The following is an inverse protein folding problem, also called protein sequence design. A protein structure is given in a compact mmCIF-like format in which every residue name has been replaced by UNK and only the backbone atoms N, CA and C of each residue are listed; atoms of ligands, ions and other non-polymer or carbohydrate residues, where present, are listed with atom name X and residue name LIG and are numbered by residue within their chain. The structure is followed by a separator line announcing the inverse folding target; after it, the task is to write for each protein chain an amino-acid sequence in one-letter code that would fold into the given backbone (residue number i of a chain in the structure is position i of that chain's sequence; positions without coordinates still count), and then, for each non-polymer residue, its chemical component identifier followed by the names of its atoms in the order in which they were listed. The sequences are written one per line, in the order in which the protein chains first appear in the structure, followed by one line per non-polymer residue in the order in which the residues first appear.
data_IF_243035374687
#
_entry.id   IF_243035374687
#
_cell.length_a   1.000
_cell.length_b   1.000
_cell.length_c   1.000
_cell.angle_alpha   90.00
_cell.angle_beta   90.00
_cell.angle_gamma   90.00
#
_symmetry.space_group_name_H-M   'P 1'
#
loop_
_entity.id
_entity.type
_entity.pdbx_description
1 polymer ?
#
# COMPACT_ATOMS: atom_id res chain seq x y z
N UNK A 1 -8.66 -24.52 -14.41
CA UNK A 1 -8.65 -22.60 -14.65
C UNK A 1 -9.06 -21.76 -13.44
N UNK A 2 -9.98 -22.41 -12.32
CA UNK A 2 -10.67 -21.37 -11.79
C UNK A 2 -9.59 -21.46 -10.17
N UNK A 3 -8.96 -23.01 -9.55
CA UNK A 3 -7.81 -22.87 -8.90
C UNK A 3 -6.77 -22.45 -8.96
N UNK A 4 -6.35 -22.14 -10.41
CA UNK A 4 -4.90 -21.81 -10.95
C UNK A 4 -5.34 -19.76 -10.52
N UNK A 5 -6.48 -19.24 -10.90
CA UNK A 5 -6.89 -17.90 -10.73
C UNK A 5 -6.83 -17.40 -9.55
N UNK A 6 -7.58 -18.64 -8.87
CA UNK A 6 -7.84 -17.94 -7.09
C UNK A 6 -6.21 -18.08 -6.21
N UNK A 7 -5.25 -19.57 -6.47
CA UNK A 7 -4.03 -19.10 -6.12
C UNK A 7 -3.34 -17.87 -6.76
N UNK A 8 -3.34 -17.33 -7.80
CA UNK A 8 -2.56 -16.09 -8.39
C UNK A 8 -3.29 -14.51 -7.80
N UNK A 9 -4.22 -14.70 -7.48
CA UNK A 9 -4.85 -13.90 -6.49
C UNK A 9 -4.31 -13.54 -5.14
N UNK A 10 -3.93 -14.60 -4.61
CA UNK A 10 -3.69 -14.94 -3.26
C UNK A 10 -1.81 -14.33 -3.28
N UNK A 11 -1.26 -14.85 -4.11
CA UNK A 11 -0.05 -14.63 -4.30
C UNK A 11 0.08 -13.16 -4.49
N UNK A 12 -0.41 -12.51 -5.88
CA UNK A 12 -0.57 -10.81 -5.77
C UNK A 12 -0.99 -9.75 -4.79
N UNK A 13 -1.81 -10.34 -4.03
CA UNK A 13 -2.46 -9.96 -2.57
C UNK A 13 -1.12 -10.58 -1.71
N UNK A 14 -0.63 -10.90 -1.44
CA UNK A 14 0.03 -11.46 -0.48
C UNK A 14 1.40 -10.85 -0.55
N UNK A 15 1.96 -10.62 -2.07
CA UNK A 15 2.71 -9.36 -2.47
C UNK A 15 2.59 -8.30 -2.20
N UNK A 16 1.56 -8.12 -2.29
CA UNK A 16 1.07 -6.63 -1.94
C UNK A 16 1.13 -6.33 -0.74
N UNK A 17 0.78 -7.35 0.31
CA UNK A 17 0.87 -6.89 1.62
C UNK A 17 2.47 -7.06 2.02
N UNK A 18 3.13 -8.00 1.31
CA UNK A 18 4.27 -8.01 1.78
C UNK A 18 5.44 -6.43 1.70
N UNK A 19 4.66 -5.84 -0.32
CA UNK A 19 5.46 -4.35 -0.05
C UNK A 19 4.92 -3.56 1.01
N UNK A 20 3.56 -3.46 1.35
CA UNK A 20 3.08 -2.35 2.41
C UNK A 20 3.58 -2.55 4.03
N UNK A 21 3.93 -3.64 4.03
CA UNK A 21 4.64 -3.87 5.31
C UNK A 21 6.02 -3.68 5.18
N UNK A 22 7.09 -3.48 4.26
CA UNK A 22 8.26 -3.21 4.40
C UNK A 22 8.51 -2.07 3.98
N UNK A 23 7.39 -1.17 3.33
CA UNK A 23 7.49 0.10 3.28
C UNK A 23 7.24 0.95 4.41
N UNK A 24 6.27 0.49 5.32
CA UNK A 24 5.62 1.23 6.44
C UNK A 24 5.83 0.80 7.86
N UNK A 25 6.76 -0.52 8.06
CA UNK A 25 7.59 -0.88 8.87
C UNK A 25 9.25 -0.92 9.31
N UNK A 26 9.67 -1.37 7.98
CA UNK A 26 10.76 -0.84 7.71
C UNK A 26 11.46 -0.32 7.09
N UNK A 27 11.25 0.28 5.94
CA UNK A 27 11.82 1.35 5.32
C UNK A 27 12.02 2.91 5.85
N UNK A 28 10.43 3.26 5.90
CA UNK A 28 9.82 4.46 6.53
C UNK A 28 10.68 4.70 7.83
N UNK A 29 10.64 3.90 9.09
CA UNK A 29 11.28 4.02 10.48
C UNK A 29 12.81 3.54 10.21
N UNK A 30 13.34 3.32 9.22
CA UNK A 30 14.82 2.81 9.47
C UNK A 30 15.15 3.92 8.56
N UNK A 31 15.02 4.75 7.80
CA UNK A 31 15.46 5.72 7.19
C UNK A 31 15.60 7.03 8.00
N UNK A 32 14.49 7.28 9.01
CA UNK A 32 14.33 8.14 9.81
C UNK A 32 14.82 7.80 11.31
N UNK A 33 15.47 7.02 11.38
CA UNK A 33 16.34 6.09 12.39
C UNK A 33 18.15 6.79 11.89
N UNK A 34 18.46 6.10 10.76
CA UNK A 34 19.76 6.09 9.90
C UNK A 34 19.91 7.60 9.60
N UNK A 35 19.00 7.96 8.85
CA UNK A 35 19.10 9.45 7.87
C UNK A 35 18.29 10.70 8.71
N UNK A 36 19.66 11.53 8.26
CA UNK A 36 18.99 13.11 8.56
C UNK A 36 17.73 12.92 8.05
N UNK A 37 16.79 14.04 9.11
CA UNK A 37 15.42 14.00 8.87
C UNK A 37 14.71 14.60 7.55
N UNK A 38 15.60 15.60 6.59
CA UNK A 38 15.17 15.83 5.21
C UNK A 38 16.08 14.90 4.19
N UNK A 39 17.07 14.09 4.33
CA UNK A 39 17.17 12.93 3.69
C UNK A 39 16.37 11.91 3.64
N UNK A 40 15.88 11.30 4.98
CA UNK A 40 14.97 10.11 5.33
C UNK A 40 13.28 10.56 4.49
N UNK A 41 12.86 12.00 4.84
CA UNK A 41 11.52 12.33 4.06
C UNK A 41 11.93 12.14 2.40
N UNK A 42 12.96 12.41 1.98
CA UNK A 42 13.02 12.29 0.05
C UNK A 42 13.52 10.82 -0.05
N UNK A 43 13.85 10.22 0.48
CA UNK A 43 13.69 9.16 0.19
C UNK A 43 12.61 7.97 0.18
N UNK A 44 12.03 8.30 1.14
CA UNK A 44 10.20 7.63 1.64
C UNK A 44 9.73 8.24 0.44
N UNK A 45 9.48 9.87 0.24
CA UNK A 45 8.68 10.17 -1.25
C UNK A 45 8.74 9.70 -2.49
N UNK A 46 10.37 8.88 -2.68
CA UNK A 46 10.68 8.67 -4.14
C UNK A 46 10.52 7.48 -4.03
N UNK A 47 10.33 6.48 -2.47
CA UNK A 47 9.95 5.06 -3.06
C UNK A 47 8.74 5.27 -3.19
N UNK A 48 7.81 6.05 -2.08
CA UNK A 48 6.22 5.89 -2.47
C UNK A 48 5.64 6.54 -3.94
N UNK A 49 6.44 7.58 -4.56
CA UNK A 49 6.09 7.88 -6.06
C UNK A 49 6.58 6.71 -6.60
N UNK A 50 8.04 6.15 -6.95
CA UNK A 50 7.97 5.12 -7.43
C UNK A 50 7.13 3.82 -7.12
N UNK A 51 6.76 3.19 -6.16
CA UNK A 51 6.56 2.26 -6.07
C UNK A 51 4.91 1.80 -5.29
N UNK A 52 4.15 2.99 -5.24
CA UNK A 52 3.04 3.18 -4.86
C UNK A 52 1.95 2.74 -6.22
N UNK A 53 2.61 3.09 -7.29
CA UNK A 53 1.63 2.68 -8.95
C UNK A 53 1.84 1.65 -9.08
N UNK A 54 3.30 1.17 -8.85
CA UNK A 54 3.29 -0.91 -8.95
C UNK A 54 2.58 -1.32 -7.96
N UNK A 55 2.23 -0.75 -6.73
CA UNK A 55 1.63 -1.96 -5.51
C UNK A 55 -0.20 -1.47 -6.35
N UNK A 56 -0.52 -0.56 -6.47
CA UNK A 56 -1.97 0.04 -7.25
C UNK A 56 -1.64 -1.34 -8.40
N UNK A 57 -1.26 -1.16 -9.09
CA UNK A 57 -1.08 -2.19 -10.54
C UNK A 57 -1.36 -4.32 -9.79
N UNK A 58 -0.70 -4.33 -9.02
CA UNK A 58 -0.53 -5.63 -8.84
C UNK A 58 -1.52 -5.94 -7.84
N UNK A 59 -1.85 -5.17 -6.93
CA UNK A 59 -3.46 -5.25 -6.12
C UNK A 59 -4.71 -5.47 -7.09
N UNK A 60 -4.44 -4.64 -8.79
CA UNK A 60 -5.64 -4.45 -9.07
C UNK A 60 -5.98 -5.57 -9.79
N UNK A 61 -4.61 -6.25 -10.03
CA UNK A 61 -4.13 -7.44 -11.00
C UNK A 61 -4.47 -8.69 -10.19
N UNK A 62 -4.58 -8.94 -9.36
CA UNK A 62 -5.29 -9.72 -7.98
C UNK A 62 -6.59 -9.71 -8.12
N UNK A 63 -7.34 -8.26 -8.21
CA UNK A 63 -8.77 -8.62 -8.25
C UNK A 63 -9.20 -9.01 -9.55
N UNK A 64 -8.25 -8.55 -10.77
CA UNK A 64 -8.56 -9.77 -11.77
C UNK A 64 -8.61 -11.00 -11.37
N UNK A 65 -7.40 -11.32 -11.09
CA UNK A 65 -7.75 -13.11 -10.94
C UNK A 65 -8.80 -13.39 -10.09
N UNK A 66 -8.96 -12.57 -8.81
CA UNK A 66 -10.25 -12.98 -7.82
C UNK A 66 -11.59 -13.27 -9.22
N UNK A 67 -12.36 -12.09 -9.43
CA UNK A 67 -13.26 -12.14 -10.60
C UNK A 67 -12.88 -13.55 -11.12
N UNK A 68 -11.97 -13.68 -12.03
CA UNK A 68 -11.51 -15.21 -12.85
C UNK A 68 -11.59 -16.46 -11.74
N UNK A 69 -11.63 -16.43 -10.81
CA UNK A 69 -11.79 -17.44 -10.00
C UNK A 69 -13.32 -17.63 -9.37
N UNK A 70 -14.18 -16.29 -9.69
CA UNK A 70 -15.49 -16.48 -9.12
C UNK A 70 -15.58 -15.65 -7.77
N UNK A 71 -14.65 -14.91 -7.39
CA UNK A 71 -14.82 -14.40 -5.82
C UNK A 71 -14.84 -13.09 -6.01
N UNK A 72 -15.90 -12.34 -6.50
CA UNK A 72 -16.86 -11.25 -6.62
C UNK A 72 -16.46 -10.55 -5.51
N UNK A 73 -16.77 -10.78 -3.98
CA UNK A 73 -16.49 -9.87 -3.16
C UNK A 73 -14.81 -9.68 -2.79
N UNK A 74 -14.11 -10.76 -2.99
CA UNK A 74 -12.58 -10.86 -2.69
C UNK A 74 -12.08 -9.97 -3.45
N UNK A 75 -12.72 -9.81 -5.40
CA UNK A 75 -12.24 -8.96 -6.36
C UNK A 75 -12.86 -7.67 -6.09
N UNK A 76 -13.40 -7.11 -5.47
CA UNK A 76 -14.42 -6.09 -4.95
C UNK A 76 -13.07 -5.19 -3.88
N UNK A 77 -12.74 -6.14 -2.73
CA UNK A 77 -11.82 -5.13 -1.72
C UNK A 77 -10.65 -5.50 -2.37
N UNK A 78 -10.35 -6.21 -3.25
CA UNK A 78 -8.43 -6.45 -3.57
C UNK A 78 -8.77 -4.65 -4.76
N UNK A 79 -9.73 -4.76 -5.54
CA UNK A 79 -9.90 -3.52 -6.22
C UNK A 79 -9.83 -1.96 -5.51
N UNK A 80 -10.74 -1.65 -4.43
CA UNK A 80 -10.86 -1.36 -3.89
C UNK A 80 -9.26 -0.47 -2.59
N UNK A 81 -8.66 -2.27 -2.32
CA UNK A 81 -7.00 -1.75 -1.40
C UNK A 81 -6.17 -1.32 -3.14
N UNK A 82 -6.10 -1.62 -4.46
CA UNK A 82 -5.60 -1.33 -5.27
C UNK A 82 -5.37 0.12 -5.56
N UNK A 83 -6.67 0.46 -5.93
CA UNK A 83 -7.32 2.03 -6.31
C UNK A 83 -6.41 2.69 -5.33
N UNK A 84 -6.67 2.75 -3.91
CA UNK A 84 -6.25 3.27 -2.40
C UNK A 84 -4.92 3.11 -2.58
N UNK A 85 -3.97 2.20 -2.87
CA UNK A 85 -2.66 2.12 -2.80
C UNK A 85 -1.96 3.17 -4.15
N UNK A 86 -3.01 2.51 -5.07
CA UNK A 86 -2.28 3.96 -6.17
C UNK A 86 -2.65 5.39 -6.08
N UNK A 87 -3.45 5.56 -5.31
CA UNK A 87 -3.71 7.39 -4.95
C UNK A 87 -2.78 7.32 -4.13
N UNK A 88 -1.95 6.77 -2.86
CA UNK A 88 -0.94 6.96 -2.05
C UNK A 88 0.09 8.12 -2.42
N UNK A 89 0.52 7.60 -4.31
CA UNK A 89 1.29 8.56 -5.27
C UNK A 89 1.38 9.87 -4.56
N UNK A 90 -0.27 9.82 -4.97
CA UNK A 90 -0.99 11.53 -5.34
C UNK A 90 -0.97 11.80 -4.31
N UNK A 91 -1.89 11.47 -3.25
CA UNK A 91 -2.18 11.84 -2.05
C UNK A 91 -1.06 12.27 -0.82
N UNK A 92 0.14 11.31 -0.87
CA UNK A 92 1.05 11.09 0.18
C UNK A 92 2.22 11.55 -0.36
N UNK A 93 2.57 11.42 -1.44
CA UNK A 93 4.17 11.77 -1.86
C UNK A 93 4.43 13.28 -2.32
N UNK A 94 3.16 14.22 -3.00
CA UNK A 94 3.43 14.88 -2.95
C UNK A 94 3.18 16.12 -2.09
N UNK A 95 2.43 15.48 -0.95
CA UNK A 95 2.28 15.95 0.74
C UNK A 95 3.51 17.02 0.80
N UNK A 96 3.78 18.14 1.28
CA UNK A 96 4.26 19.20 1.71
C UNK A 96 3.42 19.95 3.25
N UNK A 97 4.48 18.95 4.65
CA UNK A 97 3.94 20.03 5.57
C UNK A 97 4.37 21.29 5.58
N UNK A 98 3.28 22.43 5.59
CA UNK A 98 3.28 23.51 6.44
C UNK A 98 3.66 23.93 7.80
N UNK A 99 4.29 24.33 8.03
CA UNK A 99 4.28 25.18 9.50
C UNK A 99 3.04 25.86 9.74
N UNK A 100 2.27 25.06 11.33
CA UNK A 100 0.91 26.08 11.12
C UNK A 100 1.42 26.98 11.80
N UNK A 101 0.92 28.39 11.80
CA UNK A 101 2.14 29.25 12.24
C UNK A 101 2.13 29.59 13.39
N UNK A 102 3.47 29.69 13.73
CA UNK A 102 4.22 29.53 14.99
C UNK A 102 4.94 27.98 14.90
N UNK A 103 4.67 26.89 14.75
CA UNK A 103 5.16 25.58 14.88
C UNK A 103 5.95 25.91 14.14
N UNK A 104 6.84 24.75 14.04
CA UNK A 104 8.22 24.29 13.71
C UNK A 104 7.38 23.14 13.51
N UNK A 105 7.73 22.69 11.81
CA UNK A 105 6.88 21.49 11.22
C UNK A 105 7.59 20.25 11.98
N UNK A 106 7.61 19.61 13.02
CA UNK A 106 8.52 17.89 13.13
C UNK A 106 8.12 17.43 11.84
N UNK A 107 9.19 17.12 11.45
CA UNK A 107 9.07 15.88 10.16
C UNK A 107 9.02 14.40 10.55
N UNK A 108 8.27 14.11 11.62
CA UNK A 108 7.83 12.88 12.08
C UNK A 108 6.76 12.95 11.09
N UNK A 109 5.97 13.58 11.14
CA UNK A 109 4.40 13.54 10.11
C UNK A 109 4.67 12.80 9.33
N UNK A 110 5.53 12.37 8.05
CA UNK A 110 5.77 11.74 7.09
C UNK A 110 5.93 9.90 7.49
N UNK A 111 6.58 9.76 8.70
CA UNK A 111 6.34 8.74 9.09
C UNK A 111 4.86 7.87 8.97
N UNK A 112 4.22 8.98 10.00
CA UNK A 112 2.76 8.99 10.06
C UNK A 112 2.01 8.53 8.47
N UNK A 113 2.35 9.55 7.25
CA UNK A 113 1.78 9.57 6.18
C UNK A 113 2.12 8.06 5.80
N UNK A 114 3.39 7.32 5.49
CA UNK A 114 3.65 6.39 5.40
C UNK A 114 3.08 4.86 6.17
N UNK A 115 2.69 5.10 7.66
CA UNK A 115 2.23 4.56 8.56
C UNK A 115 0.28 4.51 7.77
N UNK A 116 -0.03 5.60 7.43
CA UNK A 116 -1.10 5.35 6.65
C UNK A 116 -1.46 4.74 5.75
N UNK A 117 -0.32 4.04 4.93
CA UNK A 117 -0.60 3.30 4.42
C UNK A 117 -0.93 1.95 4.77
N UNK A 118 -0.63 1.60 6.18
CA UNK A 118 -0.64 0.34 6.60
C UNK A 118 -2.39 -0.45 6.80
N UNK A 119 -2.92 0.68 6.57
CA UNK A 119 -4.63 0.57 6.92
C UNK A 119 -5.04 0.27 5.16
N UNK A 120 -3.96 -0.03 4.31
CA UNK A 120 -4.69 -0.82 3.79
C UNK A 120 -4.26 -2.20 3.61
N UNK A 121 -3.37 -2.90 4.32
CA UNK A 121 -3.34 -4.18 4.68
C UNK A 121 -4.75 -5.17 5.32
N UNK A 122 -5.10 -4.68 6.86
CA UNK A 122 -6.40 -5.58 6.57
C UNK A 122 -7.31 -5.52 5.45
N UNK A 123 -7.30 -4.62 4.57
CA UNK A 123 -8.56 -4.62 3.73
C UNK A 123 -8.02 -5.53 2.55
N UNK A 124 -6.86 -5.91 2.16
CA UNK A 124 -5.93 -6.44 1.40
C UNK A 124 -6.15 -8.09 1.78
N UNK A 125 -6.23 -8.18 3.47
CA UNK A 125 -6.38 -9.88 4.19
C UNK A 125 -7.52 -9.87 3.94
N UNK A 126 -8.56 -9.11 3.87
CA UNK A 126 -9.65 -9.23 3.54
C UNK A 126 -10.26 -9.92 2.40
N UNK A 127 -9.49 -9.05 1.47
CA UNK A 127 -9.94 -9.74 -0.02
C UNK A 127 -9.16 -11.11 -0.45
N UNK A 128 -7.97 -11.29 0.61
CA UNK A 128 -7.27 -12.82 0.30
C UNK A 128 -8.10 -13.88 1.29
N UNK A 129 -9.06 -13.48 2.28
CA UNK A 129 -10.04 -14.71 2.98
C UNK A 129 -11.60 -14.36 2.07
N UNK A 130 -11.90 -13.54 1.48
CA UNK A 130 -12.97 -13.74 0.75
C UNK A 130 -12.80 -14.43 -0.62
N UNK A 131 -11.64 -14.57 -0.89
CA UNK A 131 -11.04 -15.24 -2.15
C UNK A 131 -10.99 -16.35 -1.73
N UNK A 132 -10.48 -16.51 -0.90
CA UNK A 132 -10.35 -18.52 -0.47
C UNK A 132 -11.71 -19.07 0.55
N UNK A 133 -12.72 -17.99 0.53
CA UNK A 133 -14.18 -18.49 0.74
C UNK A 133 -14.92 -18.62 -0.68
N UNK A 134 -14.32 -18.33 -1.39
CA UNK A 134 -14.54 -18.83 -2.81
C UNK A 134 -15.77 -17.69 -3.74
N UNK A 135 -15.89 -16.45 -2.29
CA UNK A 135 -16.68 -15.44 -2.58
C UNK A 135 -16.57 -13.59 -2.97
#
# INVERSE_FOLDING_TARGET
MQATAQALAIVLAGASLGWIALFSFVLSPVAFKQLDAGRAERTVKHVMNAGHGILGLIALTSAGAALMAGAVAGAAVAAVGGVFAFMCKFALAPREDKPIKGHRVLKTARIVASGLTAFIMPVLIAAIVLTLMGI
#
